data_IF_364569843101
#
_entry.id   IF_364569843101
#
_cell.length_a   1.000
_cell.length_b   1.000
_cell.length_c   1.000
_cell.angle_alpha   90.00
_cell.angle_beta   90.00
_cell.angle_gamma   90.00
#
_symmetry.space_group_name_H-M   'P 1'
#
loop_
_entity.id
_entity.type
_entity.pdbx_description
1 polymer ?
#
# COMPACT_ATOMS: atom_id res chain seq x y z
N UNK A 1 33.66 101.14 45.75
CA UNK A 1 35.61 100.18 45.18
C UNK A 1 35.26 99.05 45.33
N UNK A 2 35.40 98.09 44.06
CA UNK A 2 35.30 96.40 44.25
C UNK A 2 36.30 96.18 44.65
N UNK A 3 36.48 95.26 45.54
CA UNK A 3 37.81 94.06 46.15
C UNK A 3 37.71 93.40 45.02
N UNK A 4 39.25 93.37 44.73
CA UNK A 4 39.75 91.71 44.02
C UNK A 4 39.97 90.72 44.67
N UNK A 5 38.94 89.42 43.83
CA UNK A 5 39.23 88.16 44.52
C UNK A 5 40.61 87.44 43.44
N UNK A 6 41.47 87.07 43.83
CA UNK A 6 42.90 86.50 43.53
C UNK A 6 42.48 85.30 42.80
N UNK A 7 43.07 85.22 41.23
CA UNK A 7 42.32 83.82 40.46
C UNK A 7 43.27 82.97 41.23
N UNK A 8 42.75 81.59 41.63
CA UNK A 8 43.70 80.77 41.92
C UNK A 8 43.92 79.47 40.69
N UNK A 9 45.49 79.33 40.43
CA UNK A 9 45.67 78.60 39.44
C UNK A 9 45.43 76.99 39.44
N UNK A 10 44.91 76.79 38.31
CA UNK A 10 44.63 75.05 37.72
C UNK A 10 46.03 74.08 37.48
N UNK A 11 46.87 73.63 38.51
CA UNK A 11 47.63 72.62 38.34
C UNK A 11 47.02 71.38 37.19
N UNK A 12 47.79 70.81 36.52
CA UNK A 12 47.61 69.81 35.63
C UNK A 12 46.81 68.40 36.08
N UNK A 13 45.68 68.52 35.68
CA UNK A 13 45.23 66.88 36.22
C UNK A 13 45.81 65.55 35.22
N UNK A 14 46.30 64.61 36.05
CA UNK A 14 47.05 63.89 35.13
C UNK A 14 46.02 62.59 34.12
N UNK A 15 46.56 62.89 32.45
CA UNK A 15 46.00 62.36 32.04
C UNK A 15 45.04 60.82 32.20
N UNK A 16 43.95 60.72 32.16
CA UNK A 16 43.32 59.33 32.38
C UNK A 16 43.38 58.47 31.01
N UNK A 17 44.07 57.46 31.37
CA UNK A 17 44.82 56.60 30.85
C UNK A 17 43.31 55.60 29.78
N UNK A 18 43.19 55.33 28.78
CA UNK A 18 41.97 55.60 28.14
C UNK A 18 41.98 53.61 28.28
N UNK A 19 41.08 52.89 28.44
CA UNK A 19 40.84 51.36 28.53
C UNK A 19 41.09 51.14 27.13
N UNK A 20 42.25 50.24 27.04
CA UNK A 20 42.67 49.57 25.26
C UNK A 20 41.18 49.33 25.32
N UNK A 21 40.53 50.17 23.39
CA UNK A 21 40.00 49.19 23.03
C UNK A 21 39.91 47.86 22.69
N UNK A 22 38.64 47.19 22.55
CA UNK A 22 38.76 45.77 22.07
C UNK A 22 39.22 45.78 20.73
N UNK A 23 40.02 44.96 20.23
CA UNK A 23 40.52 44.64 18.89
C UNK A 23 38.83 43.98 18.16
N UNK A 24 38.31 44.02 17.46
CA UNK A 24 37.65 43.71 16.95
C UNK A 24 38.23 42.63 15.94
N UNK A 25 38.14 41.43 16.10
CA UNK A 25 39.32 40.52 15.29
C UNK A 25 37.64 40.01 13.90
N UNK A 26 38.68 40.69 13.03
CA UNK A 26 37.89 40.53 11.54
C UNK A 26 38.28 38.82 11.35
N UNK A 27 36.77 38.15 11.73
CA UNK A 27 36.83 37.12 11.50
C UNK A 27 36.78 36.70 10.06
N UNK A 28 37.60 36.08 9.81
CA UNK A 28 38.30 35.84 8.27
C UNK A 28 36.96 35.03 7.45
N UNK A 29 36.17 35.62 6.94
CA UNK A 29 35.34 35.63 6.44
C UNK A 29 34.95 34.36 5.61
N UNK A 30 34.44 33.45 5.88
CA UNK A 30 34.83 31.99 5.34
C UNK A 30 34.56 32.36 3.91
N UNK A 31 35.38 31.76 2.92
CA UNK A 31 35.21 32.59 0.83
C UNK A 31 33.96 32.14 0.88
N UNK A 32 33.29 33.12 0.06
CA UNK A 32 31.90 32.87 -0.26
C UNK A 32 31.91 31.71 -1.44
N UNK A 33 33.08 31.61 -2.13
CA UNK A 33 33.51 30.57 -2.76
C UNK A 33 33.12 28.64 -2.11
N UNK A 34 33.74 28.68 -1.61
CA UNK A 34 33.30 27.43 -0.91
C UNK A 34 32.11 27.20 -0.23
N UNK A 35 31.40 28.22 0.46
CA UNK A 35 29.98 28.21 0.49
C UNK A 35 29.01 27.82 -0.61
N UNK A 36 29.72 28.05 -1.93
CA UNK A 36 28.67 28.04 -3.43
C UNK A 36 29.32 26.39 -3.52
N UNK A 37 30.32 25.83 -3.47
CA UNK A 37 30.72 24.79 -3.51
C UNK A 37 30.13 23.81 -2.79
N UNK A 38 29.63 23.92 -1.30
CA UNK A 38 29.34 23.02 -0.15
C UNK A 38 27.27 22.71 -0.61
N UNK A 39 26.92 24.20 -1.34
CA UNK A 39 25.70 24.16 -1.84
C UNK A 39 25.48 23.34 -2.84
N UNK A 40 26.36 23.45 -3.89
CA UNK A 40 26.50 22.75 -5.31
C UNK A 40 26.70 21.13 -4.37
N UNK A 41 27.42 20.53 -3.77
CA UNK A 41 27.32 19.36 -3.50
C UNK A 41 26.48 18.64 -3.01
N UNK A 42 25.69 19.56 -1.59
CA UNK A 42 24.32 18.99 -1.09
C UNK A 42 23.28 18.85 -1.71
N UNK A 43 23.14 19.57 -3.54
CA UNK A 43 22.30 19.74 -4.42
C UNK A 43 22.39 18.47 -5.49
N UNK A 44 23.47 17.96 -5.44
CA UNK A 44 24.16 16.62 -6.19
C UNK A 44 23.71 15.41 -5.15
N UNK A 45 24.30 15.52 -4.04
CA UNK A 45 23.97 14.76 -3.12
C UNK A 45 22.44 14.37 -2.86
N UNK A 46 22.03 14.87 -3.02
CA UNK A 46 19.97 15.50 -2.66
C UNK A 46 19.06 14.82 -3.79
N UNK A 47 19.99 15.32 -4.83
CA UNK A 47 19.37 15.04 -6.72
C UNK A 47 19.09 13.49 -6.68
N UNK A 48 20.72 13.03 -5.88
CA UNK A 48 21.26 11.55 -6.38
C UNK A 48 20.53 10.50 -5.27
N UNK A 49 20.23 10.89 -3.72
CA UNK A 49 19.58 10.06 -3.03
C UNK A 49 17.97 10.05 -3.45
N UNK A 50 17.17 11.86 -4.00
CA UNK A 50 15.86 11.70 -4.28
C UNK A 50 15.64 10.78 -5.34
N UNK A 51 16.84 10.77 -6.16
CA UNK A 51 16.21 9.95 -7.33
C UNK A 51 16.31 8.55 -7.19
N UNK A 52 17.10 7.64 -6.40
CA UNK A 52 17.16 6.73 -5.82
C UNK A 52 16.50 6.29 -5.31
N UNK A 53 16.00 6.81 -4.06
CA UNK A 53 14.94 6.66 -3.32
C UNK A 53 13.33 6.72 -3.44
N UNK A 54 13.29 6.71 -5.32
CA UNK A 54 11.93 6.48 -5.79
C UNK A 54 11.78 5.21 -6.43
N UNK A 55 12.59 4.45 -6.41
CA UNK A 55 12.63 3.01 -6.93
C UNK A 55 12.30 2.17 -5.44
N UNK A 56 11.42 2.23 -4.86
CA UNK A 56 10.89 1.39 -3.96
C UNK A 56 9.97 0.46 -5.14
N UNK A 57 10.85 -0.56 -6.13
CA UNK A 57 9.87 -1.42 -6.76
C UNK A 57 9.61 -2.68 -5.87
N UNK A 58 8.09 -2.13 -5.60
CA UNK A 58 7.61 -3.34 -4.77
C UNK A 58 7.22 -4.32 -5.64
N UNK A 59 7.66 -5.37 -5.63
CA UNK A 59 8.07 -6.89 -6.47
C UNK A 59 6.67 -7.39 -5.78
N UNK A 60 5.29 -6.98 -6.13
CA UNK A 60 3.88 -7.53 -5.51
C UNK A 60 3.40 -9.16 -6.14
N UNK A 61 3.60 -9.91 -5.91
CA UNK A 61 2.68 -10.88 -6.58
C UNK A 61 1.70 -10.86 -6.07
N UNK A 62 0.57 -10.66 -7.30
CA UNK A 62 -1.00 -10.57 -7.40
C UNK A 62 -1.31 -11.93 -7.09
N UNK A 63 -2.00 -12.24 -5.71
CA UNK A 63 -2.33 -13.25 -5.68
C UNK A 63 -4.28 -13.30 -5.85
N UNK A 64 -4.08 -13.81 -7.13
CA UNK A 64 -6.11 -14.10 -7.11
C UNK A 64 -6.37 -14.92 -6.17
N UNK A 65 -7.81 -14.88 -5.60
CA UNK A 65 -8.89 -15.73 -5.23
C UNK A 65 -9.64 -16.65 -6.58
N UNK A 66 -8.92 -17.17 -6.91
CA UNK A 66 -9.84 -18.65 -7.57
C UNK A 66 -10.93 -19.37 -7.63
N UNK A 67 -12.35 -18.92 -8.29
CA UNK A 67 -13.43 -20.31 -7.57
C UNK A 67 -13.59 -21.45 -8.76
N UNK A 68 -13.57 -22.23 -8.42
CA UNK A 68 -13.97 -23.25 -9.60
C UNK A 68 -15.84 -23.45 -9.28
N UNK A 69 -16.21 -23.72 -10.18
CA UNK A 69 -17.88 -24.25 -10.50
C UNK A 69 -17.83 -25.64 -11.09
N UNK A 70 -17.65 -26.52 -10.42
CA UNK A 70 -18.08 -27.98 -10.62
C UNK A 70 -19.37 -28.32 -10.72
N UNK A 71 -20.31 -28.86 -11.54
CA UNK A 71 -21.86 -29.29 -11.29
C UNK A 71 -21.21 -30.47 -10.54
N UNK A 72 -22.00 -30.55 -9.22
CA UNK A 72 -22.25 -32.10 -8.90
C UNK A 72 -23.13 -32.88 -9.59
N UNK A 73 -24.14 -32.60 -10.11
CA UNK A 73 -24.83 -33.76 -11.44
C UNK A 73 -24.69 -33.51 -12.64
N UNK A 74 -25.07 -34.60 -13.72
CA UNK A 74 -25.00 -34.52 -14.68
C UNK A 74 -25.88 -33.67 -15.37
N UNK A 75 -25.37 -32.58 -15.50
CA UNK A 75 -25.97 -31.44 -16.42
C UNK A 75 -25.48 -31.44 -17.87
N UNK A 76 -26.36 -31.02 -18.93
CA UNK A 76 -25.92 -30.08 -19.47
C UNK A 76 -26.10 -28.46 -20.12
N UNK A 77 -25.13 -27.96 -20.46
CA UNK A 77 -24.65 -26.70 -20.68
C UNK A 77 -25.70 -26.13 -21.56
N UNK A 78 -27.05 -25.27 -20.93
CA UNK A 78 -27.85 -24.87 -21.94
C UNK A 78 -27.21 -23.49 -22.56
N UNK A 79 -26.53 -22.51 -21.56
CA UNK A 79 -26.57 -21.24 -22.66
C UNK A 79 -25.20 -20.93 -21.63
N UNK A 80 -24.11 -19.87 -22.27
CA UNK A 80 -22.72 -19.82 -22.02
C UNK A 80 -22.99 -17.84 -21.98
N UNK A 81 -22.91 -17.23 -20.78
CA UNK A 81 -23.13 -15.58 -20.89
C UNK A 81 -21.87 -14.97 -21.39
N UNK A 82 -20.82 -15.50 -20.72
CA UNK A 82 -19.72 -14.99 -20.67
C UNK A 82 -18.77 -15.74 -21.74
N UNK A 83 -17.53 -14.94 -22.28
CA UNK A 83 -16.57 -15.32 -22.80
C UNK A 83 -15.18 -15.12 -21.97
N UNK A 84 -14.19 -15.97 -22.33
CA UNK A 84 -13.16 -15.73 -22.04
C UNK A 84 -11.54 -14.07 -21.60
N UNK A 85 -11.99 -13.53 -20.63
CA UNK A 85 -11.29 -12.46 -20.55
C UNK A 85 -12.56 -11.21 -20.22
N UNK A 86 -13.75 -12.20 -20.16
CA UNK A 86 -14.37 -10.71 -19.72
C UNK A 86 -14.55 -10.59 -18.09
N UNK A 87 -14.50 -9.31 -17.59
CA UNK A 87 -15.32 -8.98 -16.43
C UNK A 87 -16.49 -9.42 -15.81
N UNK A 88 -16.34 -10.46 -15.04
CA UNK A 88 -17.78 -10.79 -14.20
C UNK A 88 -17.57 -10.25 -12.91
N UNK A 89 -18.73 -9.52 -12.15
CA UNK A 89 -19.08 -8.97 -11.17
C UNK A 89 -19.46 -10.85 -10.21
N UNK A 90 -19.51 -10.19 -8.84
CA UNK A 90 -20.20 -11.48 -7.96
C UNK A 90 -21.67 -11.47 -7.97
N UNK A 91 -22.47 -12.18 -8.01
CA UNK A 91 -23.89 -12.68 -8.44
C UNK A 91 -24.39 -13.10 -10.06
N UNK A 92 -23.23 -12.62 -10.82
CA UNK A 92 -23.49 -12.48 -11.80
C UNK A 92 -24.28 -14.32 -12.48
N UNK A 93 -25.25 -14.13 -13.76
CA UNK A 93 -25.16 -15.36 -13.87
C UNK A 93 -24.37 -16.04 -15.31
N UNK A 94 -23.44 -16.60 -14.89
CA UNK A 94 -22.53 -16.93 -15.75
C UNK A 94 -22.55 -18.11 -17.35
N UNK A 95 -23.37 -18.87 -16.14
CA UNK A 95 -23.90 -20.17 -17.58
C UNK A 95 -25.35 -20.73 -16.61
N UNK A 96 -25.92 -21.23 -17.98
CA UNK A 96 -27.56 -21.87 -17.67
C UNK A 96 -27.24 -23.12 -17.82
N UNK A 97 -27.30 -24.31 -16.63
CA UNK A 97 -27.31 -25.88 -17.20
C UNK A 97 -29.00 -26.40 -17.07
N UNK A 98 -29.11 -27.08 -17.82
CA UNK A 98 -29.93 -27.95 -17.66
C UNK A 98 -30.13 -29.01 -17.27
N UNK A 99 -30.43 -29.44 -16.02
CA UNK A 99 -30.34 -30.68 -15.31
C UNK A 99 -31.02 -31.92 -16.55
N UNK A 100 -29.98 -33.02 -16.20
CA UNK A 100 -30.76 -34.39 -17.11
C UNK A 100 -31.93 -34.69 -15.87
N UNK A 101 -33.33 -34.64 -16.24
CA UNK A 101 -34.44 -34.99 -15.11
C UNK A 101 -33.82 -36.11 -14.53
N UNK A 102 -33.50 -36.09 -13.44
CA UNK A 102 -33.29 -37.78 -12.21
C UNK A 102 -34.53 -37.78 -12.17
N UNK A 103 -35.65 -36.89 -12.19
CA UNK A 103 -36.40 -37.19 -11.49
C UNK A 103 -37.38 -38.39 -12.87
N UNK A 104 -37.26 -37.89 -14.44
CA UNK A 104 -37.92 -38.96 -15.14
C UNK A 104 -37.47 -40.43 -15.10
N UNK A 105 -36.27 -40.42 -13.80
CA UNK A 105 -35.97 -41.96 -13.52
C UNK A 105 -36.62 -42.48 -12.53
N UNK A 106 -36.94 -41.62 -11.71
CA UNK A 106 -37.44 -42.13 -10.08
C UNK A 106 -38.58 -43.16 -10.92
N UNK A 107 -39.45 -43.01 -11.33
CA UNK A 107 -40.70 -43.66 -11.38
C UNK A 107 -40.37 -45.51 -12.20
N UNK A 108 -39.25 -45.25 -12.92
CA UNK A 108 -38.62 -46.49 -13.72
C UNK A 108 -38.04 -47.18 -12.18
N UNK A 109 -37.00 -46.42 -11.38
CA UNK A 109 -36.22 -47.33 -9.99
C UNK A 109 -37.31 -47.80 -9.47
N UNK A 110 -38.46 -47.13 -9.36
CA UNK A 110 -39.36 -47.66 -8.11
C UNK A 110 -40.43 -48.68 -8.99
N UNK A 111 -40.56 -48.70 -10.10
CA UNK A 111 -41.32 -49.81 -10.71
C UNK A 111 -39.93 -51.00 -10.43
N UNK A 112 -39.10 -51.01 -10.45
CA UNK A 112 -37.67 -52.44 -10.51
C UNK A 112 -38.04 -52.64 -9.03
N UNK A 113 -37.69 -51.58 -8.04
CA UNK A 113 -37.66 -51.92 -6.63
C UNK A 113 -38.82 -52.72 -6.31
N UNK A 114 -40.00 -52.40 -6.90
CA UNK A 114 -41.27 -53.29 -6.51
C UNK A 114 -41.64 -53.88 -6.87
N UNK A 115 -41.09 -54.81 -8.10
CA UNK A 115 -40.95 -56.42 -8.97
C UNK A 115 -39.63 -57.67 -8.31
N UNK A 116 -38.92 -56.16 -7.74
CA UNK A 116 -37.98 -56.92 -7.06
C UNK A 116 -38.21 -57.76 -5.09
N UNK A 117 -38.64 -56.55 -4.72
CA UNK A 117 -39.98 -56.70 -3.49
C UNK A 117 -40.70 -57.84 -3.60
N UNK A 118 -41.53 -58.04 -4.70
CA UNK A 118 -43.04 -58.91 -4.99
C UNK A 118 -41.95 -60.39 -5.39
N UNK A 119 -41.00 -60.37 -5.97
CA UNK A 119 -39.84 -61.82 -6.82
C UNK A 119 -39.21 -62.36 -4.85
N UNK A 120 -38.66 -61.38 -4.09
CA UNK A 120 -38.87 -61.81 -2.68
C UNK A 120 -39.35 -62.37 -2.08
N UNK A 121 -40.42 -61.64 -2.07
CA UNK A 121 -42.15 -62.37 -1.56
C UNK A 121 -42.12 -63.27 -1.77
N UNK A 122 -42.35 -63.50 -3.44
CA UNK A 122 -42.66 -65.18 -3.62
C UNK A 122 -41.74 -65.74 -3.26
N UNK A 123 -40.41 -66.06 -3.76
CA UNK A 123 -39.21 -66.51 -3.23
C UNK A 123 -39.24 -67.21 -1.97
N UNK A 124 -40.10 -66.18 -0.75
CA UNK A 124 -39.83 -66.32 0.55
C UNK A 124 -41.29 -67.22 1.03
N UNK A 125 -41.88 -67.04 0.35
CA UNK A 125 -43.18 -68.04 0.42
C UNK A 125 -43.43 -68.92 -0.21
N UNK A 126 -42.74 -69.80 -1.53
CA UNK A 126 -41.86 -70.78 -2.03
C UNK A 126 -41.06 -71.40 -1.43
N UNK A 127 -40.22 -71.06 -0.65
CA UNK A 127 -39.66 -72.09 -0.22
C UNK A 127 -39.57 -72.48 0.99
N UNK A 128 -40.63 -73.18 0.62
CA UNK A 128 -40.73 -74.88 1.52
C UNK A 128 -41.55 -75.57 0.47
#
# INVERSE_FOLDING_TARGET
MPIRLHKKEEGPQPAAVAPPRPRASKARGFPRFLLWLVIIAAVVIGGYYAVTWGKIQVRGRVTAAYSDFVPEGRCKIATVNVKVGDEVKAGQVLLVTRSIDARSQIPAFEAALNQAKLRLELASKGGD
#
